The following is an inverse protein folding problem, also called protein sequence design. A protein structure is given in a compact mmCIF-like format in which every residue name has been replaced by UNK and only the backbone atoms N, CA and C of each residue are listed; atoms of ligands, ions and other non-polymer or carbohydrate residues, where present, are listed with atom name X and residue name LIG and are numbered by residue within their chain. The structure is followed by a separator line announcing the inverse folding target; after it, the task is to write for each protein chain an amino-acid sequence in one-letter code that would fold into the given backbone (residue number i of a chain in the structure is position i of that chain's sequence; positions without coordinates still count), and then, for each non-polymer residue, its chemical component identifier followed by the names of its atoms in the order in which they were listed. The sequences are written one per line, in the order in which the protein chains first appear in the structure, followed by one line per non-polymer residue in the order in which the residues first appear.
data_IF_634206579392
#
_entry.id   IF_634206579392
#
_cell.length_a   1.000
_cell.length_b   1.000
_cell.length_c   1.000
_cell.angle_alpha   90.00
_cell.angle_beta   90.00
_cell.angle_gamma   90.00
#
_symmetry.space_group_name_H-M   'P 1'
#
loop_
_entity.id
_entity.type
_entity.pdbx_description
1 polymer ?
#
# COMPACT_ATOMS: atom_id res chain seq x y z
N UNK A 1 6.03 11.22 3.29
CA UNK A 1 6.00 11.15 4.97
C UNK A 1 5.02 10.28 5.50
N UNK A 2 5.09 9.14 6.35
CA UNK A 2 3.77 8.63 7.15
C UNK A 2 3.22 9.33 8.50
N UNK A 3 2.11 9.43 8.27
CA UNK A 3 2.14 10.13 8.97
C UNK A 3 0.15 9.94 9.87
N UNK A 4 -0.59 8.82 9.58
CA UNK A 4 -1.04 8.13 10.16
C UNK A 4 0.01 7.19 11.15
N UNK A 5 0.48 7.43 12.23
CA UNK A 5 1.51 7.09 12.43
C UNK A 5 2.41 5.66 12.34
N UNK A 6 3.17 5.54 11.50
CA UNK A 6 3.96 4.13 11.59
C UNK A 6 4.63 3.93 12.15
N UNK A 7 3.55 3.65 13.70
CA UNK A 7 4.34 3.68 14.98
C UNK A 7 4.38 2.39 15.70
N UNK A 8 4.19 1.22 14.67
CA UNK A 8 4.59 -0.12 14.72
C UNK A 8 4.08 -1.06 13.52
N UNK A 9 5.25 -1.92 13.24
CA UNK A 9 5.09 -2.64 12.31
C UNK A 9 4.98 -3.91 12.50
N UNK A 10 4.65 -5.07 11.09
CA UNK A 10 4.18 -6.29 11.95
C UNK A 10 4.29 -7.09 10.47
N UNK A 11 4.86 -8.39 10.43
CA UNK A 11 4.26 -9.20 9.76
C UNK A 11 3.30 -9.89 9.44
N UNK A 12 2.99 -9.93 7.89
CA UNK A 12 1.89 -10.85 7.82
C UNK A 12 1.97 -12.07 6.95
N UNK A 13 0.83 -13.25 7.33
CA UNK A 13 -0.12 -13.57 8.05
C UNK A 13 0.65 -13.82 9.44
N UNK A 14 2.05 -13.89 9.75
CA UNK A 14 2.34 -14.34 10.84
C UNK A 14 2.99 -13.56 12.00
N UNK A 15 2.33 -12.77 12.67
CA UNK A 15 3.31 -11.54 13.47
C UNK A 15 4.02 -12.10 14.44
N UNK A 16 4.74 -11.61 14.60
CA UNK A 16 6.29 -11.93 15.73
C UNK A 16 6.53 -10.22 16.34
N UNK A 17 6.69 -10.88 17.20
CA UNK A 17 6.89 -9.40 19.01
C UNK A 17 6.16 -8.91 19.17
N UNK A 18 5.98 -7.47 19.23
CA UNK A 18 4.83 -6.44 19.87
C UNK A 18 4.55 -5.92 18.47
N UNK A 19 2.49 -5.60 18.71
CA UNK A 19 2.08 -4.92 17.90
C UNK A 19 0.63 -3.97 18.80
N UNK A 20 0.42 -3.40 18.86
CA UNK A 20 -0.69 -2.64 19.01
C UNK A 20 -0.83 -2.54 20.91
N UNK A 21 0.53 -3.13 21.44
CA UNK A 21 0.75 -3.32 22.60
C UNK A 21 0.51 -5.11 22.98
N UNK A 22 0.23 -5.38 22.04
CA UNK A 22 0.35 -6.95 22.18
C UNK A 22 1.53 -7.81 22.09
N UNK A 23 1.65 -8.78 23.04
CA UNK A 23 2.69 -9.77 22.75
C UNK A 23 2.43 -10.41 21.44
N UNK A 24 3.23 -10.83 20.37
CA UNK A 24 3.16 -11.94 19.58
C UNK A 24 3.84 -12.57 19.19
N UNK A 25 5.52 -12.63 20.25
CA UNK A 25 6.19 -13.78 19.92
C UNK A 25 6.28 -14.71 19.81
N UNK A 26 5.34 -15.45 20.18
CA UNK A 26 5.47 -16.62 19.50
C UNK A 26 4.61 -17.21 18.40
N UNK A 27 4.59 -16.24 17.18
CA UNK A 27 3.79 -16.26 15.95
C UNK A 27 2.74 -16.72 16.19
N UNK A 28 1.88 -15.43 15.99
CA UNK A 28 0.07 -15.47 16.10
C UNK A 28 -0.41 -15.23 14.58
N UNK A 29 -1.05 -15.91 13.69
CA UNK A 29 -1.60 -15.75 12.58
C UNK A 29 -2.94 -14.77 12.64
N UNK A 30 -2.32 -13.62 12.17
CA UNK A 30 -3.25 -12.09 12.60
C UNK A 30 -4.48 -12.00 11.28
N UNK A 31 -4.41 -13.46 10.50
CA UNK A 31 -4.85 -13.15 9.44
C UNK A 31 -6.61 -13.82 9.97
N UNK A 32 -5.99 -14.27 11.18
CA UNK A 32 -7.51 -14.79 11.48
C UNK A 32 -8.24 -14.13 12.44
N UNK A 33 -9.51 -12.96 12.64
CA UNK A 33 -10.29 -12.12 13.16
C UNK A 33 -10.32 -12.83 15.02
N UNK A 34 -9.87 -13.91 15.23
CA UNK A 34 -10.43 -14.76 16.77
C UNK A 34 -8.74 -14.22 17.30
N UNK A 35 -7.39 -14.11 16.47
CA UNK A 35 -6.27 -13.92 17.37
C UNK A 35 -6.06 -12.49 17.41
N UNK A 36 -6.74 -11.50 16.89
CA UNK A 36 -6.82 -10.25 17.12
C UNK A 36 -7.29 -9.38 18.43
N UNK A 37 -6.68 -9.72 19.12
CA UNK A 37 -7.08 -9.48 20.75
C UNK A 37 -7.73 -8.11 20.89
N UNK A 38 -7.24 -6.77 20.57
CA UNK A 38 -7.71 -5.40 20.63
C UNK A 38 -7.72 -4.56 19.29
N UNK A 39 -8.64 -3.64 19.56
CA UNK A 39 -8.90 -2.58 18.15
C UNK A 39 -7.74 -2.22 17.35
N UNK A 40 -7.87 -3.14 15.83
CA UNK A 40 -6.71 -3.34 15.23
C UNK A 40 -6.62 -2.38 14.10
N UNK A 41 -5.79 -1.63 13.11
CA UNK A 41 -6.23 -1.25 12.06
C UNK A 41 -4.19 -1.97 11.45
N UNK A 42 -4.74 -2.70 10.42
CA UNK A 42 -3.71 -2.94 9.88
C UNK A 42 -3.62 -2.13 8.11
N UNK A 43 -2.41 -1.50 7.87
CA UNK A 43 -2.30 -0.82 6.40
C UNK A 43 -1.31 -1.65 5.81
N UNK A 44 -1.34 -2.22 4.66
CA UNK A 44 -0.91 -2.71 3.69
C UNK A 44 0.66 -2.05 3.24
N UNK A 45 1.65 -2.31 4.08
CA UNK A 45 3.18 -2.03 3.46
C UNK A 45 3.44 -2.21 1.88
N UNK A 46 3.30 -1.52 0.54
CA UNK A 46 3.70 -1.80 -0.36
C UNK A 46 3.20 -3.35 -1.09
N UNK A 47 2.16 -3.23 -1.70
CA UNK A 47 1.32 -4.16 -2.01
C UNK A 47 1.72 -3.65 -3.90
N UNK A 48 2.75 -5.17 -4.61
CA UNK A 48 2.46 -5.32 -5.94
C UNK A 48 1.16 -5.81 -6.67
N UNK A 49 0.13 -5.61 -6.13
CA UNK A 49 -1.19 -6.29 -6.38
C UNK A 49 -1.86 -5.30 -6.54
N UNK A 50 -3.01 -5.57 -7.90
CA UNK A 50 -4.01 -4.70 -8.20
C UNK A 50 -5.62 -5.43 -7.01
N UNK A 51 -5.06 -5.87 -6.28
CA UNK A 51 -6.58 -6.90 -5.65
C UNK A 51 -5.89 -6.66 -3.85
N UNK A 52 -6.67 -6.55 -3.02
CA UNK A 52 -7.02 -6.67 -1.68
C UNK A 52 -8.70 -7.29 -0.96
N UNK A 53 -8.25 -8.58 -0.23
CA UNK A 53 -9.42 -9.49 -0.04
C UNK A 53 -10.00 -9.58 1.54
N UNK A 54 -11.12 -9.96 1.73
CA UNK A 54 -11.55 -10.50 3.09
C UNK A 54 -12.29 -12.05 2.91
N UNK A 55 -11.92 -12.73 3.52
CA UNK A 55 -12.90 -13.75 3.43
C UNK A 55 -13.62 -14.52 5.20
N UNK A 56 -14.82 -14.78 4.71
CA UNK A 56 -15.50 -15.18 6.09
C UNK A 56 -15.26 -16.86 5.73
N UNK A 57 -14.70 -17.94 6.56
CA UNK A 57 -14.73 -19.12 6.57
C UNK A 57 -16.11 -19.60 7.15
N UNK A 58 -17.02 -19.24 7.76
CA UNK A 58 -18.37 -19.54 8.17
C UNK A 58 -19.35 -19.81 7.42
N UNK A 59 -19.09 -18.66 6.35
CA UNK A 59 -20.35 -18.35 5.34
C UNK A 59 -19.86 -19.38 3.49
N UNK A 60 -18.71 -19.74 3.63
CA UNK A 60 -17.90 -20.06 2.38
C UNK A 60 -17.88 -18.91 0.89
N UNK A 61 -17.55 -17.59 2.07
CA UNK A 61 -17.51 -15.89 0.97
C UNK A 61 -17.07 -15.30 1.74
N UNK A 62 -16.72 -14.38 0.53
CA UNK A 62 -15.58 -12.85 0.09
C UNK A 62 -15.69 -12.06 -0.41
N UNK A 63 -15.27 -10.59 0.49
CA UNK A 63 -15.28 -9.66 -0.83
C UNK A 63 -13.86 -9.26 -1.40
N UNK A 64 -13.31 -8.66 -2.56
CA UNK A 64 -12.23 -8.68 -2.79
C UNK A 64 -12.42 -6.95 -3.49
N UNK A 65 -11.92 -6.32 -3.20
CA UNK A 65 -11.40 -5.13 -4.25
C UNK A 65 -10.62 -5.24 -4.81
N UNK A 66 -10.42 -4.57 -6.40
CA UNK A 66 -9.35 -4.57 -7.28
C UNK A 66 -9.42 -3.00 -7.63
N UNK A 67 -8.35 -2.71 -7.87
CA UNK A 67 -7.96 -1.08 -8.45
C UNK A 67 -6.84 -1.11 -9.26
N UNK A 68 -6.34 -0.47 -9.92
CA UNK A 68 -5.01 -0.39 -10.42
C UNK A 68 -3.83 -0.06 -9.11
N UNK A 69 -2.93 -0.85 -8.43
CA UNK A 69 -2.48 -0.14 -7.05
C UNK A 69 -1.83 0.90 -7.51
N UNK A 70 -1.51 1.56 -9.08
CA UNK A 70 -0.57 3.10 -9.38
C UNK A 70 -1.49 3.98 -8.62
N UNK A 71 -2.71 4.05 -8.90
CA UNK A 71 -3.58 4.89 -8.44
C UNK A 71 -4.39 4.49 -7.02
N UNK A 72 -4.87 3.31 -6.80
CA UNK A 72 -5.08 3.00 -5.46
C UNK A 72 -4.06 2.55 -4.50
N UNK A 73 -3.12 2.66 -3.92
CA UNK A 73 -1.98 1.75 -3.12
C UNK A 73 -2.98 1.78 -1.98
N UNK A 74 -3.83 2.47 -1.39
CA UNK A 74 -4.25 2.27 -0.21
C UNK A 74 -4.91 1.26 0.12
N UNK A 75 -4.28 -0.13 1.07
CA UNK A 75 -4.82 -1.39 1.89
C UNK A 75 -5.10 -1.16 2.74
N UNK A 76 -6.11 -1.32 3.52
CA UNK A 76 -6.42 -1.10 5.08
C UNK A 76 -7.23 -2.55 5.53
N UNK A 77 -6.99 -2.44 6.29
CA UNK A 77 -8.07 -3.64 7.63
C UNK A 77 -8.21 -2.85 8.39
N UNK A 78 -9.54 -3.25 9.18
CA UNK A 78 -9.55 -2.37 10.95
C UNK A 78 -10.48 -3.76 11.40
N UNK A 79 -10.92 -3.66 12.89
CA UNK A 79 -11.33 -4.26 13.71
C UNK A 79 -11.27 -4.34 14.75
N UNK A 80 -12.41 -4.23 15.63
CA UNK A 80 -12.57 -4.00 16.77
C UNK A 80 -12.24 -4.83 17.76
N UNK A 81 -11.21 -5.93 17.01
CA UNK A 81 -10.54 -7.55 18.55
C UNK A 81 -11.47 -8.62 18.50
N UNK A 82 -11.26 -9.37 19.11
CA UNK A 82 -11.87 -10.73 19.77
C UNK A 82 -11.78 -10.42 21.07
N UNK A 83 -11.35 -9.43 21.73
CA UNK A 83 -11.81 -9.43 23.07
C UNK A 83 -13.27 -9.03 23.92
N UNK A 84 -13.24 -9.14 24.91
CA UNK A 84 -14.55 -8.91 25.15
C UNK A 84 -14.74 -6.75 24.98
N UNK A 85 -14.11 -6.06 24.95
CA UNK A 85 -13.91 -4.88 24.52
C UNK A 85 -14.49 -4.95 22.61
N UNK A 86 -13.78 -5.70 21.98
CA UNK A 86 -14.39 -5.52 20.88
C UNK A 86 -15.71 -6.71 20.33
N UNK A 87 -16.16 -7.33 20.94
CA UNK A 87 -17.27 -8.07 21.33
C UNK A 87 -18.52 -7.24 21.46
N UNK A 88 -18.21 -6.29 22.44
CA UNK A 88 -18.76 -5.38 23.23
C UNK A 88 -19.50 -4.37 21.99
N UNK A 89 -18.49 -3.61 21.45
CA UNK A 89 -18.71 -2.74 20.47
C UNK A 89 -19.65 -3.57 19.06
N UNK A 90 -19.37 -4.87 18.60
CA UNK A 90 -20.27 -5.58 17.56
C UNK A 90 -21.59 -6.00 17.91
N UNK A 91 -21.71 -6.27 19.10
CA UNK A 91 -23.39 -6.42 20.08
C UNK A 91 -23.95 -4.40 20.12
N UNK A 92 -22.98 -3.61 19.98
CA UNK A 92 -23.82 -2.23 19.87
C UNK A 92 -23.76 -1.73 18.52
N UNK A 93 -23.42 -2.43 17.25
CA UNK A 93 -23.68 -1.82 16.23
C UNK A 93 -24.50 -2.87 15.42
N UNK A 94 -24.40 -4.08 15.60
CA UNK A 94 -25.90 -5.13 15.47
C UNK A 94 -26.40 -5.75 15.91
N UNK A 95 -27.70 -5.98 15.71
CA UNK A 95 -28.39 -7.05 16.56
C UNK A 95 -28.19 -8.17 16.36
N UNK A 96 -27.82 -8.81 15.17
CA UNK A 96 -27.62 -10.22 14.71
C UNK A 96 -26.61 -10.68 13.54
N UNK A 97 -26.04 -9.69 13.38
CA UNK A 97 -24.57 -9.88 12.01
C UNK A 97 -23.05 -10.25 13.11
N UNK A 98 -23.25 -10.16 14.26
CA UNK A 98 -22.18 -10.45 14.97
C UNK A 98 -20.56 -9.07 14.53
N UNK A 99 -19.69 -10.38 14.62
CA UNK A 99 -18.42 -9.76 14.62
C UNK A 99 -17.89 -9.02 13.19
N UNK A 100 -17.72 -8.01 12.79
CA UNK A 100 -17.22 -7.77 11.23
C UNK A 100 -15.60 -7.46 11.12
N UNK A 101 -15.84 -6.37 9.85
CA UNK A 101 -14.21 -6.27 9.67
C UNK A 101 -14.23 -5.56 8.68
N UNK A 102 -13.72 -4.04 8.57
CA UNK A 102 -13.98 -2.78 7.75
C UNK A 102 -12.66 -3.64 6.63
N UNK A 103 -13.18 -3.57 5.23
CA UNK A 103 -11.86 -3.15 4.08
C UNK A 103 -11.79 -1.94 3.85
N UNK A 104 -10.70 -1.21 4.13
CA UNK A 104 -10.86 0.22 3.38
C UNK A 104 -9.86 0.08 2.41
N UNK A 105 -9.93 1.04 1.32
CA UNK A 105 -8.80 1.21 -0.51
C UNK A 105 -9.19 2.62 -0.11
N UNK A 106 -7.50 3.16 -0.10
CA UNK A 106 -7.05 5.01 -0.48
C UNK A 106 -6.71 4.41 -1.85
N UNK A 107 -7.28 5.60 -2.42
CA UNK A 107 -6.69 6.40 -3.57
C UNK A 107 -5.46 7.95 -3.38
N UNK A 108 -4.31 7.47 -4.35
CA UNK A 108 -2.82 8.24 -4.32
C UNK A 108 -2.15 8.15 -3.44
N UNK A 109 -2.46 7.54 -2.18
CA UNK A 109 -1.98 7.54 -1.01
C UNK A 109 -1.71 6.58 -0.57
N UNK A 110 -0.45 5.36 -0.42
CA UNK A 110 -0.63 4.34 0.47
C UNK A 110 -0.85 4.21 1.97
N UNK A 111 -0.58 5.26 2.83
CA UNK A 111 -1.17 5.45 3.94
C UNK A 111 -2.12 6.73 4.35
N UNK A 112 -2.84 7.07 4.87
CA UNK A 112 -3.68 7.85 5.34
C UNK A 112 -2.74 9.13 6.58
N UNK A 113 -3.32 10.30 6.27
CA UNK A 113 -4.40 11.07 5.21
C UNK A 113 -3.46 11.13 3.55
N UNK A 114 -4.33 11.19 2.48
CA UNK A 114 -3.55 12.21 1.29
C UNK A 114 -3.29 14.01 1.71
N UNK A 115 -2.33 14.26 1.56
CA UNK A 115 -2.09 15.56 1.75
C UNK A 115 -2.09 16.32 0.35
N UNK A 116 -2.57 15.82 -0.65
CA UNK A 116 -2.55 16.81 -2.08
C UNK A 116 -4.07 17.81 -2.22
N UNK A 117 -3.17 18.86 -2.75
CA UNK A 117 -4.52 19.59 -2.96
C UNK A 117 -5.51 18.92 -4.64
N UNK A 118 -6.52 19.75 -4.70
CA UNK A 118 -7.14 19.61 -5.73
C UNK A 118 -6.98 21.05 -6.25
N UNK A 119 -6.03 21.37 -7.47
CA UNK A 119 -6.10 22.79 -8.07
C UNK A 119 -7.66 23.06 -8.34
N UNK A 120 -7.55 24.67 -8.89
CA UNK A 120 -8.96 24.70 -9.62
C UNK A 120 -8.96 24.25 -10.68
N UNK A 121 -9.75 24.30 -11.25
CA UNK A 121 -10.51 23.56 -12.29
C UNK A 121 -9.66 21.85 -12.60
N UNK A 122 -9.18 20.81 -11.17
CA UNK A 122 -8.50 20.14 -11.42
C UNK A 122 -9.54 19.07 -11.49
N UNK A 123 -9.39 17.58 -12.51
CA UNK A 123 -10.27 16.92 -11.68
C UNK A 123 -9.44 15.51 -12.08
N UNK A 124 -9.64 14.80 -10.55
CA UNK A 124 -8.79 13.40 -10.26
C UNK A 124 -10.04 12.38 -10.60
N UNK A 125 -9.67 11.42 -11.70
CA UNK A 125 -10.76 9.93 -11.92
C UNK A 125 -9.97 9.02 -11.27
N UNK A 126 -10.66 7.76 -11.06
CA UNK A 126 -10.60 6.69 -10.40
C UNK A 126 -11.69 6.01 -10.31
N UNK A 127 -11.58 4.34 -10.37
CA UNK A 127 -12.16 3.54 -10.64
C UNK A 127 -11.65 2.20 -9.41
N UNK A 128 -12.99 1.85 -8.65
CA UNK A 128 -12.62 0.76 -7.92
C UNK A 128 -13.81 0.04 -8.10
N UNK A 129 -13.19 -1.50 -7.80
CA UNK A 129 -14.27 -2.89 -8.19
C UNK A 129 -14.20 -3.86 -6.68
N UNK A 130 -15.61 -3.63 -6.17
CA UNK A 130 -16.12 -4.62 -4.80
C UNK A 130 -16.72 -5.90 -5.78
N UNK A 131 -15.74 -6.82 -5.46
CA UNK A 131 -16.48 -8.08 -6.24
C UNK A 131 -16.42 -8.99 -5.03
N UNK A 132 -17.99 -9.25 -5.05
CA UNK A 132 -17.91 -10.91 -4.33
C UNK A 132 -17.19 -12.08 -4.50
N UNK A 133 -17.07 -13.14 -3.58
CA UNK A 133 -16.45 -13.96 -4.54
C UNK A 133 -17.09 -15.26 -3.31
N UNK A 134 -16.91 -16.74 -3.79
CA UNK A 134 -17.29 -17.91 -2.80
C UNK A 134 -16.29 -19.08 -3.34
N UNK A 135 -16.26 -20.17 -2.67
CA UNK A 135 -15.93 -21.55 -2.60
C UNK A 135 -14.58 -21.44 -2.97
N UNK A 136 -12.88 -20.56 -3.28
CA UNK A 136 -12.24 -20.32 -3.12
C UNK A 136 -11.20 -20.28 -1.50
N UNK A 137 -11.84 -19.97 -1.00
CA UNK A 137 -10.95 -19.18 0.25
C UNK A 137 -10.26 -18.61 -0.05
N UNK A 138 -8.82 -18.41 0.76
CA UNK A 138 -7.80 -17.67 0.41
C UNK A 138 -7.56 -17.93 -0.71
N UNK A 139 -6.99 -16.77 -1.80
CA UNK A 139 -6.65 -16.25 -2.92
C UNK A 139 -5.63 -15.70 -3.28
N UNK A 140 -4.55 -15.45 -4.59
CA UNK A 140 -3.41 -15.06 -4.72
C UNK A 140 -3.50 -13.99 -5.58
N UNK A 141 -4.32 -14.23 -6.32
CA UNK A 141 -4.43 -12.79 -7.35
C UNK A 141 -6.02 -12.74 -7.81
N UNK A 142 -6.10 -11.59 -8.07
CA UNK A 142 -7.58 -11.02 -8.69
C UNK A 142 -7.83 -9.88 -9.62
N UNK A 143 -8.37 -10.08 -10.64
CA UNK A 143 -9.02 -9.15 -11.75
C UNK A 143 -10.59 -8.67 -11.41
N UNK A 144 -10.75 -8.22 -12.42
CA UNK A 144 -12.07 -7.65 -12.36
C UNK A 144 -12.68 -9.01 -13.37
N UNK A 145 -12.05 -9.52 -13.77
CA UNK A 145 -13.04 -11.05 -14.71
C UNK A 145 -12.33 -11.89 -14.10
N UNK A 146 -11.27 -12.17 -13.02
CA UNK A 146 -10.83 -13.70 -12.54
C UNK A 146 -10.68 -13.78 -11.38
N UNK A 147 -10.33 -14.49 -10.16
CA UNK A 147 -9.90 -14.74 -9.60
C UNK A 147 -9.16 -16.28 -9.44
N UNK A 148 -7.99 -15.92 -8.99
CA UNK A 148 -6.71 -17.11 -9.17
C UNK A 148 -6.10 -17.73 -7.79
N UNK A 149 -6.47 -18.94 -7.66
CA UNK A 149 -5.54 -19.69 -6.41
C UNK A 149 -4.81 -20.50 -7.07
N UNK A 150 -3.90 -20.56 -5.71
CA UNK A 150 -2.72 -21.42 -5.74
C UNK A 150 -1.70 -21.48 -4.53
N UNK A 151 -2.13 -22.66 -3.63
CA UNK A 151 -1.56 -22.84 -2.37
C UNK A 151 -1.21 -24.24 -2.06
N UNK A 152 0.02 -24.15 -0.98
CA UNK A 152 0.52 -25.79 -1.21
C UNK A 152 -0.13 -26.20 0.20
N UNK A 153 -0.95 -27.27 0.43
CA UNK A 153 -1.56 -27.68 1.88
C UNK A 153 -0.95 -29.57 1.63
N UNK A 154 -1.33 -29.81 3.31
CA UNK A 154 -1.53 -31.39 3.14
C UNK A 154 -1.77 -32.00 1.92
N UNK A 155 -2.43 -31.58 1.34
CA UNK A 155 -3.44 -31.98 0.31
C UNK A 155 -2.78 -32.35 -0.85
N UNK A 156 -2.19 -31.75 -0.92
CA UNK A 156 -1.01 -31.37 -2.03
C UNK A 156 -1.02 -29.79 -2.78
N UNK A 157 -0.77 -29.09 -3.77
CA UNK A 157 -1.49 -28.42 -4.87
C UNK A 157 -2.38 -27.69 -4.99
N UNK A 158 -3.02 -27.15 -4.09
CA UNK A 158 -4.49 -26.34 -4.09
C UNK A 158 -4.66 -25.58 -5.17
N UNK A 159 -5.44 -25.31 -6.65
CA UNK A 159 -5.36 -24.67 -7.17
C UNK A 159 -7.03 -24.17 -7.46
N UNK A 160 -7.40 -23.27 -8.01
CA UNK A 160 -8.29 -22.71 -8.69
C UNK A 160 -8.77 -21.54 -9.56
N UNK A 161 -9.67 -21.28 -9.89
CA UNK A 161 -10.42 -20.07 -11.19
C UNK A 161 -11.61 -19.66 -10.61
N UNK A 162 -11.57 -18.51 -10.39
CA UNK A 162 -12.71 -18.08 -10.06
C UNK A 162 -13.74 -17.01 -11.48
N UNK A 163 -14.77 -17.07 -12.20
CA UNK A 163 -14.88 -15.95 -13.40
C UNK A 163 -16.03 -14.89 -12.29
N UNK A 164 -15.57 -13.95 -12.28
CA UNK A 164 -16.33 -12.49 -12.39
C UNK A 164 -17.15 -12.03 -13.39
N UNK A 165 -16.57 -11.99 -14.47
CA UNK A 165 -17.10 -12.26 -15.55
C UNK A 165 -17.31 -13.29 -16.61
N UNK A 166 -17.52 -12.87 -17.64
CA UNK A 166 -17.46 -14.86 -18.74
C UNK A 166 -16.36 -14.63 -19.26
N UNK A 167 -15.48 -16.23 -18.67
CA UNK A 167 -14.54 -16.23 -19.36
C UNK A 167 -14.67 -17.53 -20.46
N UNK A 168 -14.76 -16.95 -21.85
CA UNK A 168 -15.04 -17.61 -22.94
C UNK A 168 -13.81 -18.08 -23.91
N UNK A 169 -13.38 -19.24 -23.89
CA UNK A 169 -11.77 -19.50 -24.76
C UNK A 169 -10.67 -18.88 -24.19
N UNK A 170 -10.71 -18.92 -22.82
CA UNK A 170 -9.57 -18.74 -21.88
C UNK A 170 -9.18 -20.07 -21.90
N UNK A 171 -8.18 -19.87 -20.92
CA UNK A 171 -6.70 -20.65 -21.25
C UNK A 171 -5.99 -20.86 -19.53
N UNK A 172 -6.12 -21.89 -18.62
CA UNK A 172 -5.36 -21.68 -17.36
C UNK A 172 -4.71 -22.64 -17.28
N UNK A 173 -3.23 -22.45 -17.40
CA UNK A 173 -1.80 -23.17 -17.12
C UNK A 173 -1.19 -22.60 -15.52
N UNK A 174 -0.95 -24.27 -15.05
CA UNK A 174 -0.17 -23.87 -14.02
C UNK A 174 1.57 -24.94 -14.46
N UNK A 175 2.71 -24.01 -14.22
CA UNK A 175 3.88 -24.89 -14.88
C UNK A 175 4.81 -24.43 -13.62
N UNK A 176 5.86 -25.10 -13.51
CA UNK A 176 7.13 -25.07 -12.97
C UNK A 176 8.23 -24.10 -13.30
N UNK A 177 8.88 -22.78 -12.66
CA UNK A 177 9.70 -21.78 -13.35
C UNK A 177 10.77 -22.75 -13.83
N UNK A 178 11.20 -22.34 -15.20
CA UNK A 178 12.13 -22.71 -16.04
C UNK A 178 11.67 -24.20 -16.47
N UNK A 179 10.72 -24.94 -16.39
CA UNK A 179 10.56 -25.89 -17.51
C UNK A 179 9.18 -25.43 -18.38
N UNK A 180 9.37 -26.20 -19.34
CA UNK A 180 8.55 -25.93 -20.50
C UNK A 180 6.93 -26.55 -20.24
N UNK A 181 7.26 -27.91 -19.91
CA UNK A 181 5.71 -28.42 -19.83
C UNK A 181 4.99 -28.26 -18.62
N UNK A 182 3.50 -28.11 -18.91
CA UNK A 182 3.03 -27.47 -17.73
C UNK A 182 2.68 -28.74 -17.09
N UNK A 183 2.04 -28.52 -15.56
CA UNK A 183 1.18 -29.69 -14.58
C UNK A 183 0.08 -29.53 -14.90
N UNK A 184 -0.74 -28.19 -15.18
CA UNK A 184 -1.65 -28.40 -15.98
C UNK A 184 -2.11 -27.14 -16.57
N UNK A 185 -3.12 -27.38 -17.99
CA UNK A 185 -2.94 -26.95 -19.21
C UNK A 185 -4.52 -27.14 -19.66
N UNK A 186 -5.57 -26.43 -19.22
CA UNK A 186 -6.90 -26.28 -19.11
C UNK A 186 -7.50 -25.49 -20.12
N UNK A 187 -8.39 -25.56 -20.72
CA UNK A 187 -9.46 -24.67 -21.85
C UNK A 187 -10.74 -24.69 -20.62
N UNK A 188 -10.97 -23.33 -20.51
CA UNK A 188 -11.92 -22.93 -19.83
C UNK A 188 -12.77 -21.89 -20.47
N UNK A 189 -14.21 -22.27 -19.97
CA UNK A 189 -15.63 -22.17 -20.28
C UNK A 189 -16.16 -21.75 -19.24
N UNK A 190 -16.11 -20.37 -18.46
CA UNK A 190 -16.77 -20.23 -17.28
C UNK A 190 -17.76 -18.84 -17.43
N UNK A 191 -18.86 -19.46 -16.38
CA UNK A 191 -19.97 -18.11 -16.08
C UNK A 191 -19.79 -17.45 -15.20
N UNK A 192 -20.28 -16.14 -14.98
CA UNK A 192 -20.24 -15.34 -13.80
C UNK A 192 -20.95 -16.10 -12.11
N UNK A 193 -20.14 -16.12 -11.28
CA UNK A 193 -19.96 -16.67 -10.30
C UNK A 193 -19.75 -18.20 -10.39
N UNK A 194 -19.62 -18.85 -11.48
CA UNK A 194 -18.93 -20.08 -10.73
C UNK A 194 -17.22 -19.98 -10.70
N UNK A 195 -17.17 -21.67 -9.92
CA UNK A 195 -15.11 -21.43 -9.71
C UNK A 195 -15.27 -23.46 -10.74
N UNK A 196 -14.37 -23.19 -10.93
CA UNK A 196 -13.03 -24.57 -11.06
C UNK A 196 -11.99 -24.73 -9.99
N UNK A 197 -11.61 -25.78 -9.57
CA UNK A 197 -11.01 -26.18 -8.78
C UNK A 197 -10.42 -27.84 -8.67
N UNK A 198 -8.95 -27.68 -8.33
CA UNK A 198 -8.60 -29.22 -8.30
C UNK A 198 -7.32 -29.36 -7.32
N UNK A 199 -6.76 -30.41 -7.19
CA UNK A 199 -5.25 -30.54 -6.32
C UNK A 199 -4.36 -31.49 -7.33
N UNK A 200 -3.15 -30.86 -7.12
CA UNK A 200 -1.91 -31.57 -8.19
C UNK A 200 -1.36 -32.61 -7.13
N UNK A 201 -1.54 -33.63 -7.43
CA UNK A 201 -0.74 -34.81 -6.06
C UNK A 201 0.78 -35.15 -7.05
N UNK A 202 1.44 -35.69 -5.81
CA UNK A 202 2.63 -36.37 -6.26
C UNK A 202 3.75 -35.42 -7.06
N UNK A 203 3.55 -34.65 -6.81
CA UNK A 203 4.67 -33.49 -7.59
C UNK A 203 4.73 -32.74 -6.54
N UNK A 204 6.28 -32.45 -6.19
CA UNK A 204 7.03 -31.56 -5.46
C UNK A 204 7.85 -30.42 -6.41
N UNK A 205 7.46 -29.05 -6.70
CA UNK A 205 8.12 -28.41 -8.33
C UNK A 205 8.50 -27.38 -6.94
N UNK A 206 9.86 -27.05 -7.49
CA UNK A 206 10.53 -26.00 -6.72
C UNK A 206 9.95 -24.96 -6.59
N UNK A 207 9.52 -24.23 -7.67
CA UNK A 207 8.15 -22.41 -7.53
C UNK A 207 7.53 -22.47 -9.00
N UNK A 208 6.23 -22.44 -8.54
CA UNK A 208 4.98 -22.30 -9.34
C UNK A 208 4.57 -21.37 -10.11
N UNK A 209 4.04 -21.39 -11.45
CA UNK A 209 3.33 -19.91 -11.57
C UNK A 209 1.97 -20.69 -12.41
N UNK A 210 1.11 -19.77 -11.69
CA UNK A 210 -0.19 -20.02 -12.62
C UNK A 210 -0.99 -18.51 -13.35
N UNK A 211 -1.52 -19.02 -14.52
CA UNK A 211 -1.40 -17.92 -15.47
C UNK A 211 -3.11 -18.28 -16.13
N UNK A 212 -3.98 -17.29 -16.46
CA UNK A 212 -4.77 -17.40 -17.28
C UNK A 212 -4.84 -16.33 -18.51
N UNK A 213 -5.09 -17.20 -19.38
CA UNK A 213 -4.47 -16.46 -20.88
C UNK A 213 -6.21 -16.12 -21.66
N UNK A 214 -6.47 -14.71 -21.98
CA UNK A 214 -7.60 -14.61 -23.18
C UNK A 214 -7.59 -15.34 -24.36
N UNK A 215 -8.67 -15.28 -24.90
CA UNK A 215 -8.99 -16.19 -26.23
C UNK A 215 -7.98 -15.51 -27.24
N UNK A 216 -7.23 -14.74 -26.74
CA UNK A 216 -6.18 -14.12 -28.19
C UNK A 216 -4.85 -14.54 -27.67
N UNK A 217 -4.88 -15.52 -26.52
CA UNK A 217 -3.27 -15.43 -25.64
C UNK A 217 -2.78 -14.37 -24.91
N UNK A 218 -3.45 -13.62 -24.55
CA UNK A 218 -2.73 -12.67 -23.93
C UNK A 218 -2.64 -12.70 -22.24
N UNK A 219 -1.64 -12.96 -21.31
CA UNK A 219 -2.30 -12.92 -19.97
C UNK A 219 -2.50 -12.38 -19.47
N UNK A 220 -3.82 -12.55 -18.98
CA UNK A 220 -4.80 -11.38 -18.12
C UNK A 220 -4.72 -11.22 -16.62
N UNK A 221 -4.55 -12.53 -16.12
CA UNK A 221 -4.00 -12.46 -15.18
C UNK A 221 -3.12 -13.99 -14.41
N UNK A 222 -2.01 -13.27 -13.69
CA UNK A 222 -1.17 -14.38 -13.51
C UNK A 222 -0.86 -14.37 -11.61
N UNK A 223 -0.20 -15.24 -11.11
CA UNK A 223 0.28 -15.40 -10.11
C UNK A 223 1.99 -16.05 -10.59
N UNK A 224 2.79 -15.77 -9.36
CA UNK A 224 4.29 -16.02 -9.27
C UNK A 224 3.88 -16.96 -7.61
N UNK A 225 4.50 -18.07 -7.14
CA UNK A 225 4.34 -18.66 -5.91
C UNK A 225 5.31 -17.39 -5.12
N UNK A 226 4.58 -17.43 -4.10
CA UNK A 226 5.45 -16.33 -3.01
C UNK A 226 6.00 -17.72 -2.29
N UNK A 227 7.50 -17.04 -2.44
CA UNK A 227 8.38 -17.33 -1.31
C UNK A 227 8.99 -16.26 -0.80
N UNK A 228 8.43 -16.77 0.87
CA UNK A 228 8.59 -16.06 2.17
C UNK A 228 10.05 -15.67 2.47
N UNK A 229 10.57 -14.35 2.40
CA UNK A 229 11.87 -13.62 2.26
C UNK A 229 11.64 -13.18 3.90
N UNK A 230 12.56 -13.05 4.29
CA UNK A 230 13.16 -12.00 5.53
C UNK A 230 12.91 -10.29 5.38
N UNK A 231 11.64 -9.73 4.52
CA UNK A 231 11.82 -8.39 4.75
C UNK A 231 12.62 -8.19 5.63
N UNK A 232 13.87 -6.82 5.92
CA UNK A 232 13.79 -5.59 7.40
C UNK A 232 12.31 -4.92 7.42
N UNK A 233 11.76 -5.32 8.49
CA UNK A 233 10.55 -3.99 9.37
C UNK A 233 10.78 -2.74 8.80
N UNK A 234 10.30 -2.47 8.28
CA UNK A 234 10.49 -0.70 7.29
C UNK A 234 10.41 -0.19 8.64
N UNK A 235 11.39 1.12 9.05
CA UNK A 235 11.23 1.89 9.89
C UNK A 235 9.69 2.63 10.13
N UNK A 236 9.91 3.09 11.75
CA UNK A 236 8.90 3.57 12.19
C UNK A 236 9.18 5.35 11.72
N UNK A 237 7.38 6.14 11.72
CA UNK A 237 7.82 7.29 11.40
C UNK A 237 8.32 8.25 12.49
N UNK A 238 9.18 9.30 11.88
CA UNK A 238 9.87 9.82 13.20
C UNK A 238 9.60 11.55 12.93
N UNK A 239 8.76 12.19 14.51
CA UNK A 239 8.31 13.12 14.36
C UNK A 239 9.28 14.45 13.77
N UNK A 240 9.26 14.76 12.87
CA UNK A 240 10.29 15.98 13.08
C UNK A 240 10.48 16.90 13.78
N UNK A 241 11.97 17.97 13.49
CA UNK A 241 12.81 18.47 14.48
C UNK A 241 11.40 19.90 14.78
N UNK A 242 11.88 20.40 16.43
CA UNK A 242 11.15 21.39 16.50
C UNK A 242 11.85 22.36 15.30
N UNK A 243 11.11 23.54 15.25
CA UNK A 243 11.03 24.72 14.51
C UNK A 243 12.29 25.42 14.43
N UNK A 244 12.93 25.83 15.85
CA UNK A 244 14.23 26.57 15.96
C UNK A 244 15.22 25.51 15.45
N UNK A 245 15.41 24.57 15.34
CA UNK A 245 16.60 22.99 15.01
C UNK A 245 16.31 22.63 13.91
N UNK A 246 15.70 23.39 13.23
CA UNK A 246 15.33 23.01 11.73
C UNK A 246 16.51 23.85 11.01
N UNK A 247 17.60 23.83 10.18
CA UNK A 247 18.71 24.70 9.59
C UNK A 247 18.22 24.81 7.88
N UNK A 248 17.21 24.05 7.17
CA UNK A 248 16.58 23.97 5.81
C UNK A 248 15.17 24.87 6.04
N UNK A 249 15.61 26.09 5.16
CA UNK A 249 14.01 26.87 4.65
C UNK A 249 12.97 25.51 4.50
N UNK A 250 13.32 25.20 3.08
CA UNK A 250 11.93 24.06 2.37
C UNK A 250 11.84 23.17 3.76
N UNK A 251 12.64 22.77 4.20
CA UNK A 251 12.40 21.58 5.08
C UNK A 251 11.40 22.31 6.09
N UNK A 252 11.15 23.54 6.58
CA UNK A 252 10.81 23.76 7.87
C UNK A 252 9.05 24.04 6.60
N UNK A 253 9.30 25.00 5.83
CA UNK A 253 8.14 25.05 5.12
C UNK A 253 7.45 24.16 4.37
N UNK A 254 8.30 22.92 4.35
CA UNK A 254 7.37 21.44 4.25
C UNK A 254 6.56 21.08 5.61
N UNK A 255 6.90 21.17 6.91
CA UNK A 255 6.59 20.60 7.60
C UNK A 255 5.42 21.68 8.29
N UNK A 256 5.78 22.85 8.02
CA UNK A 256 4.60 24.20 8.44
C UNK A 256 3.49 23.32 7.21
N UNK A 257 3.59 23.54 6.38
CA UNK A 257 2.52 22.87 5.85
C UNK A 257 1.72 21.70 5.84
N UNK A 258 2.53 20.49 5.82
CA UNK A 258 2.09 19.60 6.38
C UNK A 258 1.13 19.43 7.77
N UNK A 259 1.62 19.69 8.92
CA UNK A 259 0.91 20.04 10.11
C UNK A 259 -0.38 21.27 9.70
N UNK A 260 -0.46 22.26 8.91
CA UNK A 260 -1.58 22.86 8.90
C UNK A 260 -2.52 21.95 7.77
N UNK A 261 -2.06 20.91 6.81
CA UNK A 261 -3.30 20.28 6.80
C UNK A 261 -3.90 19.11 7.20
N UNK A 262 -2.85 18.92 7.98
CA UNK A 262 -3.11 18.09 9.43
C UNK A 262 -4.11 18.21 10.01
N UNK A 263 -4.28 19.45 10.42
CA UNK A 263 -4.41 20.15 12.00
C UNK A 263 -4.05 19.97 13.01
N UNK A 264 -2.80 19.45 13.22
CA UNK A 264 -1.99 18.71 14.05
C UNK A 264 -1.89 19.38 15.71
N UNK A 265 -3.25 18.21 16.57
CA UNK A 265 -3.09 18.95 17.34
C UNK A 265 -2.34 19.52 19.11
N UNK A 266 -1.05 18.79 18.51
CA UNK A 266 -0.06 19.15 19.40
C UNK A 266 1.14 20.01 19.26
N UNK A 267 0.88 20.84 17.90
CA UNK A 267 2.29 21.71 17.20
C UNK A 267 1.46 22.63 16.24
N UNK A 268 2.10 23.85 16.47
CA UNK A 268 1.46 24.94 15.30
C UNK A 268 2.75 25.11 14.49
N UNK A 269 1.59 25.06 12.85
CA UNK A 269 2.15 25.30 11.56
C UNK A 269 3.40 26.91 11.29
N UNK A 270 2.47 27.52 12.24
CA UNK A 270 3.35 28.91 12.74
C UNK A 270 4.68 29.09 12.52
N UNK A 271 4.62 28.08 13.85
CA UNK A 271 6.15 28.42 13.94
C UNK A 271 7.42 27.41 13.38
N UNK A 272 6.98 26.52 11.92
CA UNK A 272 8.27 26.04 11.43
C UNK A 272 7.59 27.07 10.30
N UNK A 273 6.37 27.79 9.49
CA UNK A 273 6.74 29.07 8.88
C UNK A 273 7.33 29.91 9.04
N UNK A 274 7.25 30.80 10.26
CA UNK A 274 8.11 32.10 11.04
C UNK A 274 9.53 31.34 10.90
N UNK A 275 10.14 29.92 11.04
CA UNK A 275 11.45 29.68 10.78
C UNK A 275 11.71 29.74 9.51
N UNK A 276 11.03 28.81 8.54
CA UNK A 276 10.86 29.57 7.07
C UNK A 276 11.56 30.77 6.90
N UNK A 277 10.58 32.12 6.83
CA UNK A 277 10.72 33.16 6.65
C UNK A 277 12.40 33.88 7.31
N UNK A 278 12.31 33.28 8.64
CA UNK A 278 13.85 33.99 9.28
C UNK A 278 15.20 33.73 8.29
N UNK A 279 15.15 32.89 7.59
CA UNK A 279 16.23 32.39 6.48
C UNK A 279 16.06 33.39 5.61
N UNK A 280 14.88 32.88 4.49
CA UNK A 280 14.62 34.27 3.99
C UNK A 280 15.05 35.75 3.71
N UNK A 281 14.81 36.12 5.46
CA UNK A 281 15.49 37.75 5.67
C UNK A 281 16.83 37.57 5.87
N UNK A 282 17.66 36.97 6.42
CA UNK A 282 18.96 36.77 5.98
C UNK A 282 19.73 36.50 5.39
N UNK A 283 18.76 35.77 4.27
CA UNK A 283 19.64 35.80 2.65
C UNK A 283 19.52 36.98 2.00
N UNK A 284 18.29 37.70 2.08
CA UNK A 284 18.17 38.89 1.92
C UNK A 284 18.66 40.31 2.22
N UNK A 285 19.14 40.20 3.58
CA UNK A 285 20.09 41.03 4.01
C UNK A 285 21.85 40.75 4.10
N UNK A 286 21.79 39.27 3.95
CA UNK A 286 23.71 38.94 3.48
C UNK A 286 23.86 39.55 1.61
N UNK A 287 22.95 39.02 1.61
CA UNK A 287 23.04 39.89 -0.34
C UNK A 287 23.12 40.96 -0.70
N UNK A 288 22.04 41.57 0.18
CA UNK A 288 22.11 43.00 0.55
C UNK A 288 23.46 43.80 1.07
N UNK A 289 24.07 43.46 1.71
CA UNK A 289 25.24 43.41 2.75
C UNK A 289 26.74 43.88 1.61
N UNK A 290 26.39 42.15 0.81
CA UNK A 290 27.35 41.59 0.32
C UNK A 290 27.58 43.03 -1.48
N UNK A 291 26.27 43.29 -2.13
CA UNK A 291 25.98 44.00 -2.71
C UNK A 291 26.55 45.48 -2.31
N UNK A 292 26.15 45.55 -1.28
CA UNK A 292 26.73 47.38 -0.91
C UNK A 292 28.59 46.92 -0.13
N UNK A 293 28.76 46.03 -0.30
CA UNK A 293 30.46 45.68 -0.12
C UNK A 293 31.00 45.79 -1.09
N UNK A 294 30.58 45.41 -2.30
CA UNK A 294 31.15 45.26 -3.72
C UNK A 294 31.05 46.67 -4.35
N UNK A 295 30.18 47.82 -3.83
CA UNK A 295 30.05 48.98 -4.25
C UNK A 295 30.91 49.81 -3.67
N UNK A 296 31.70 49.39 -2.52
CA UNK A 296 32.73 50.58 -2.23
C UNK A 296 34.14 49.82 -2.59
N UNK A 297 34.69 48.86 -3.48
CA UNK A 297 35.94 48.71 -4.05
C UNK A 297 36.37 49.49 -4.61
N UNK A 298 37.44 50.45 -4.54
CA UNK A 298 37.99 51.40 -5.35
C UNK A 298 38.40 51.18 -6.69
N UNK A 299 37.79 51.17 -7.75
CA UNK A 299 38.38 51.00 -9.26
C UNK A 299 39.50 51.71 -9.45
N UNK A 300 40.43 51.00 -9.58
CA UNK A 300 41.76 51.42 -9.82
C UNK A 300 41.89 51.71 -11.53
N UNK A 301 41.93 53.30 -11.78
CA UNK A 301 41.53 53.35 -13.36
C UNK A 301 43.04 53.03 -13.77
N UNK A 302 43.12 51.85 -14.44
CA UNK A 302 44.37 51.80 -15.34
C UNK A 302 43.62 52.15 -17.27
N UNK A 303 44.57 53.35 -17.12
CA UNK A 303 44.44 53.71 -18.58
C UNK A 303 44.81 52.56 -19.52
N UNK A 304 43.86 52.25 -21.03
CA UNK A 304 43.66 51.81 -21.68
C UNK A 304 44.16 52.62 -22.95
N UNK A 305 46.00 52.76 -23.57
CA UNK A 305 46.10 53.51 -24.99
C UNK A 305 46.06 52.48 -25.87
N UNK A 306 45.53 52.71 -26.69
CA UNK A 306 45.10 51.98 -28.19
C UNK A 306 46.15 52.80 -29.39
N UNK A 307 47.46 52.06 -29.32
CA UNK A 307 48.15 52.89 -31.11
C UNK A 307 47.39 51.56 -32.37
N UNK A 308 46.52 52.42 -32.34
CA UNK A 308 46.40 52.23 -34.58
C UNK A 308 47.75 52.59 -35.08
N UNK A 309 48.25 51.73 -35.80
CA UNK A 309 48.84 51.13 -37.05
C UNK A 309 48.35 51.00 -38.36
N UNK A 310 48.29 52.06 -39.42
CA UNK A 310 47.72 50.76 -40.65
C UNK A 310 48.41 49.92 -41.35
#
# INVERSE_FOLDING_TARGET
MFDHGKRAVSAFPIATGTYYKVDYSAGVDISRYKNVPVPTSYMAEKSQYDFVGAWCHDEDGGLLHVANHHIAPGKKQWSWGHSEFGQAWDKSLTDNNGPYIELMTGIFADNQPDFTWLDAYEEKRFEQYFLPYHSLGMVQNASRDAVIKLQRSERGIEWGLYAISPLNGYRLAIREIGKCNALLDDAVALMPATAIQGVLHGINPERLTIELSDADGNIVLSYQEHQPQELPLPDVAKAPLAAQDITSTDEAWFIGQHLEQYHHASRSPFDYYLRAWCWIRWIIAVTWRWRCWNITAPISRKRWRMPLRL
#
